data_IF_610507755827
#
_entry.id   IF_610507755827
#
_cell.length_a   1.000
_cell.length_b   1.000
_cell.length_c   1.000
_cell.angle_alpha   90.00
_cell.angle_beta   90.00
_cell.angle_gamma   90.00
#
_symmetry.space_group_name_H-M   'P 1'
#
loop_
_entity.id
_entity.type
_entity.pdbx_description
1 polymer ?
#
# COMPACT_ATOMS: atom_id res chain seq x y z
N UNK A 1 -101.57 5.60 18.32
CA UNK A 1 -100.36 6.08 19.46
C UNK A 1 -99.06 5.80 18.92
N UNK A 2 -98.48 6.77 19.35
CA UNK A 2 -96.95 7.27 19.53
C UNK A 2 -95.69 6.39 19.20
N UNK A 3 -94.76 7.20 18.84
CA UNK A 3 -93.62 8.64 18.98
C UNK A 3 -93.06 8.69 18.23
N UNK A 4 -92.88 10.41 17.73
CA UNK A 4 -91.86 10.76 17.37
C UNK A 4 -90.48 10.52 18.30
N UNK A 5 -89.12 10.00 17.44
CA UNK A 5 -87.80 10.47 18.42
C UNK A 5 -86.98 11.01 17.46
N UNK A 6 -86.38 12.22 17.58
CA UNK A 6 -85.31 12.89 17.05
C UNK A 6 -83.65 12.02 17.77
N UNK A 7 -82.59 12.42 16.70
CA UNK A 7 -81.45 12.64 16.92
C UNK A 7 -80.74 11.81 17.15
N UNK A 8 -78.76 11.74 16.58
CA UNK A 8 -78.12 12.26 15.44
C UNK A 8 -77.22 11.25 14.83
N UNK A 9 -76.59 12.26 14.06
CA UNK A 9 -75.55 11.44 13.09
C UNK A 9 -74.43 10.86 13.79
N UNK A 10 -73.83 10.18 13.41
CA UNK A 10 -72.25 9.71 13.74
C UNK A 10 -71.69 9.37 12.92
N UNK A 11 -70.54 10.39 12.08
CA UNK A 11 -69.46 9.93 11.02
C UNK A 11 -68.29 9.21 11.67
N UNK A 12 -67.96 8.08 11.42
CA UNK A 12 -67.03 7.29 12.02
C UNK A 12 -65.70 7.20 10.66
N UNK A 13 -65.07 8.48 11.49
CA UNK A 13 -63.49 8.92 11.21
C UNK A 13 -62.73 7.45 10.00
N UNK A 14 -62.97 8.01 8.68
CA UNK A 14 -61.50 7.99 8.21
C UNK A 14 -60.46 8.10 8.94
N UNK A 15 -59.80 6.63 9.21
CA UNK A 15 -57.94 7.22 9.57
C UNK A 15 -57.43 7.45 8.66
N UNK A 16 -56.41 8.99 8.61
CA UNK A 16 -55.70 9.47 7.92
C UNK A 16 -54.63 8.57 7.48
N UNK A 17 -53.94 7.79 7.18
CA UNK A 17 -52.79 7.33 7.16
C UNK A 17 -51.98 8.24 6.54
N UNK A 18 -50.92 8.87 7.50
CA UNK A 18 -50.36 9.81 6.98
C UNK A 18 -49.41 9.61 5.96
N UNK A 19 -49.27 10.50 4.64
CA UNK A 19 -48.24 10.10 3.77
C UNK A 19 -46.86 10.34 4.04
N UNK A 20 -46.65 10.71 5.53
CA UNK A 20 -45.09 10.87 6.16
C UNK A 20 -43.87 9.84 5.96
N UNK A 21 -44.34 8.79 6.70
CA UNK A 21 -43.15 7.30 7.10
C UNK A 21 -42.97 6.82 5.64
N UNK A 22 -43.85 7.27 5.20
CA UNK A 22 -43.39 6.57 3.60
C UNK A 22 -42.40 7.41 2.57
N UNK A 23 -42.84 8.42 2.91
CA UNK A 23 -41.65 9.27 1.93
C UNK A 23 -40.25 9.18 2.41
N UNK A 24 -40.46 9.52 4.14
CA UNK A 24 -39.34 9.06 4.39
C UNK A 24 -38.11 7.78 4.31
N UNK A 25 -38.95 6.55 4.32
CA UNK A 25 -38.41 5.19 3.90
C UNK A 25 -38.20 5.48 2.32
N UNK A 26 -38.57 5.34 1.54
CA UNK A 26 -38.02 6.15 0.36
C UNK A 26 -37.19 7.15 0.19
N UNK A 27 -36.91 8.52 0.51
CA UNK A 27 -35.66 8.92 0.92
C UNK A 27 -34.52 7.83 1.45
N UNK A 28 -34.98 7.27 2.46
CA UNK A 28 -33.92 6.74 3.33
C UNK A 28 -32.71 5.60 2.18
N UNK A 29 -33.77 4.92 1.96
CA UNK A 29 -33.67 3.82 0.83
C UNK A 29 -32.46 4.16 -0.46
N UNK A 30 -32.83 5.67 -0.84
CA UNK A 30 -32.47 6.45 -2.02
C UNK A 30 -31.21 7.21 -1.52
N UNK A 31 -30.68 7.34 0.01
CA UNK A 31 -29.88 7.89 0.43
C UNK A 31 -28.82 6.48 0.42
N UNK A 32 -28.98 5.08 0.75
CA UNK A 32 -28.39 4.22 0.85
C UNK A 32 -28.27 3.41 -0.23
N UNK A 33 -28.96 3.51 -1.34
CA UNK A 33 -28.14 3.41 -2.91
C UNK A 33 -27.03 3.78 -3.42
N UNK A 34 -26.49 4.72 -2.66
CA UNK A 34 -25.42 5.03 -3.42
C UNK A 34 -23.66 4.89 -2.56
N UNK A 35 -23.72 4.02 -1.50
CA UNK A 35 -22.52 3.88 -0.86
C UNK A 35 -22.07 2.74 -1.47
N UNK A 36 -22.10 2.43 -2.50
CA UNK A 36 -21.77 0.90 -2.83
C UNK A 36 -20.22 1.64 -4.03
N UNK A 37 -19.21 2.06 -3.42
CA UNK A 37 -17.99 2.38 -4.54
C UNK A 37 -17.53 0.71 -4.84
N UNK A 38 -17.23 0.30 -6.58
CA UNK A 38 -16.74 -0.40 -6.91
C UNK A 38 -15.47 -1.15 -5.68
N UNK A 39 -15.58 -1.86 -5.65
CA UNK A 39 -13.85 -2.60 -5.18
C UNK A 39 -13.50 -2.18 -6.37
N UNK A 40 -11.90 -1.36 -6.96
CA UNK A 40 -10.77 -1.36 -7.09
C UNK A 40 -9.97 -2.63 -7.32
N UNK A 41 -10.72 -3.23 -7.98
CA UNK A 41 -9.61 -4.52 -8.75
C UNK A 41 -8.32 -3.84 -8.77
N UNK A 42 -6.86 -4.16 -8.21
CA UNK A 42 -6.10 -4.06 -7.99
C UNK A 42 -5.18 -4.87 -9.23
N UNK A 43 -5.66 -4.14 -10.83
CA UNK A 43 -4.72 -4.41 -12.07
C UNK A 43 -3.11 -4.61 -12.07
N UNK A 44 -2.64 -3.45 -10.90
CA UNK A 44 -1.32 -3.12 -11.05
C UNK A 44 -0.77 -3.41 -9.53
N UNK A 45 0.12 -4.26 -9.24
CA UNK A 45 0.89 -4.55 -8.05
C UNK A 45 2.28 -3.89 -8.25
N UNK A 46 2.86 -2.91 -7.82
CA UNK A 46 3.82 -2.29 -8.13
C UNK A 46 4.92 -2.79 -6.84
N UNK A 47 5.98 -3.27 -7.11
CA UNK A 47 6.54 -3.66 -6.94
C UNK A 47 8.31 -3.20 -5.78
N UNK A 48 8.23 -2.54 -4.60
CA UNK A 48 9.11 -1.61 -4.00
C UNK A 48 10.41 -2.40 -3.56
N UNK A 49 11.90 -2.34 -4.09
CA UNK A 49 12.59 -2.98 -3.80
C UNK A 49 13.77 -1.97 -2.91
N UNK A 50 13.79 -2.36 -1.72
CA UNK A 50 14.27 -1.63 -0.83
C UNK A 50 15.55 -2.07 -0.22
N UNK A 51 16.44 -3.28 -0.93
CA UNK A 51 17.77 -3.92 -0.94
C UNK A 51 17.89 -3.99 -2.05
N UNK A 52 19.75 -4.20 -2.01
CA UNK A 52 20.24 -4.44 -3.31
C UNK A 52 19.70 -6.15 -3.73
N UNK A 53 19.65 -6.37 -5.13
CA UNK A 53 19.90 -7.72 -5.74
C UNK A 53 20.80 -8.28 -4.58
N UNK A 54 20.34 -10.05 -4.26
CA UNK A 54 21.29 -10.66 -3.55
C UNK A 54 22.30 -10.92 -4.68
N UNK A 55 23.77 -11.03 -3.79
CA UNK A 55 25.18 -11.65 -4.40
C UNK A 55 25.76 -9.56 -5.02
N UNK A 56 24.57 -8.85 -5.09
CA UNK A 56 25.30 -7.31 -5.81
C UNK A 56 26.64 -7.08 -4.84
N UNK A 57 26.82 -7.59 -3.40
CA UNK A 57 28.05 -7.33 -2.63
C UNK A 57 28.30 -8.54 -2.04
N UNK A 58 29.36 -9.29 -2.82
CA UNK A 58 29.93 -10.31 -2.06
C UNK A 58 31.29 -9.73 -1.18
N UNK A 59 31.22 -10.90 -0.21
CA UNK A 59 32.70 -10.70 0.61
C UNK A 59 33.63 -10.90 -0.41
N UNK A 60 34.87 -9.64 -0.26
CA UNK A 60 36.09 -9.58 -0.87
C UNK A 60 37.14 -10.44 -0.17
N UNK A 61 37.96 -11.39 -0.79
CA UNK A 61 39.03 -11.84 -0.32
C UNK A 61 40.08 -10.57 0.07
N UNK A 62 40.77 -10.67 1.66
CA UNK A 62 41.26 -9.36 1.41
C UNK A 62 42.47 -10.24 1.86
N UNK A 63 43.74 -10.27 1.41
CA UNK A 63 45.63 -10.66 1.53
C UNK A 63 45.70 -10.27 2.20
N UNK A 64 46.52 -11.22 3.36
CA UNK A 64 47.36 -10.85 4.65
C UNK A 64 48.27 -10.36 4.29
N UNK A 65 49.21 -8.61 4.77
CA UNK A 65 50.15 -8.31 4.59
C UNK A 65 51.11 -8.66 5.90
N UNK A 66 51.88 -9.51 5.13
CA UNK A 66 53.25 -10.10 5.89
C UNK A 66 54.53 -9.52 6.02
N UNK A 67 55.07 -8.36 5.37
CA UNK A 67 56.27 -6.85 4.98
C UNK A 67 56.44 -6.91 6.16
N UNK A 68 57.63 -7.31 7.08
CA UNK A 68 58.26 -6.63 7.84
C UNK A 68 59.43 -6.12 7.56
N UNK A 69 59.72 -6.02 6.15
CA UNK A 69 61.12 -4.82 5.95
C UNK A 69 60.31 -4.29 4.42
N UNK A 70 61.31 -2.82 4.34
CA UNK A 70 60.36 -2.25 2.96
C UNK A 70 60.43 -2.76 1.56
N UNK A 71 61.56 -4.13 1.62
CA UNK A 71 61.68 -4.40 0.59
C UNK A 71 61.26 -5.32 -0.16
N UNK A 72 60.15 -6.09 0.96
CA UNK A 72 59.12 -7.19 0.91
C UNK A 72 57.66 -6.40 0.71
N UNK A 73 57.69 -4.96 1.10
CA UNK A 73 56.24 -3.98 0.81
C UNK A 73 55.77 -4.61 -0.77
N UNK A 74 56.60 -4.13 -1.61
CA UNK A 74 56.52 -3.84 -2.89
C UNK A 74 55.54 -5.51 -3.28
N UNK A 75 55.71 -6.28 -3.18
CA UNK A 75 54.84 -7.29 -3.24
C UNK A 75 53.70 -7.76 -3.02
N UNK A 76 53.52 -7.16 -1.37
CA UNK A 76 52.08 -7.36 -0.67
C UNK A 76 51.40 -6.29 -1.44
N UNK A 77 52.01 -5.22 -1.14
CA UNK A 77 51.57 -3.94 -2.14
C UNK A 77 50.73 -4.53 -3.75
N UNK A 78 51.37 -5.58 -4.27
CA UNK A 78 50.99 -5.79 -5.41
C UNK A 78 49.91 -7.34 -5.31
N UNK A 79 49.86 -7.85 -4.67
CA UNK A 79 48.61 -8.71 -3.90
C UNK A 79 47.25 -8.04 -3.64
N UNK A 80 47.68 -6.83 -2.90
CA UNK A 80 46.65 -6.07 -2.32
C UNK A 80 45.76 -5.48 -3.69
N UNK A 81 46.67 -4.94 -4.83
CA UNK A 81 45.98 -4.70 -5.54
C UNK A 81 45.70 -5.41 -6.70
N UNK A 82 46.24 -6.12 -6.81
CA UNK A 82 45.49 -7.56 -7.23
C UNK A 82 43.94 -8.01 -6.94
N UNK A 83 43.89 -7.86 -5.57
CA UNK A 83 42.32 -8.83 -5.16
C UNK A 83 41.53 -7.26 -4.94
N UNK A 84 41.92 -5.94 -4.80
CA UNK A 84 41.45 -5.01 -4.93
C UNK A 84 40.33 -4.47 -6.18
N UNK A 85 41.14 -5.35 -7.30
CA UNK A 85 41.05 -4.78 -8.83
C UNK A 85 39.75 -5.57 -8.90
N UNK A 86 39.95 -7.00 -8.33
CA UNK A 86 38.49 -8.36 -8.60
C UNK A 86 37.29 -7.83 -8.11
N UNK A 87 37.66 -6.75 -6.85
CA UNK A 87 36.16 -6.32 -5.88
C UNK A 87 36.21 -5.03 -6.04
N UNK A 88 36.67 -4.37 -7.01
CA UNK A 88 36.00 -3.23 -7.23
C UNK A 88 34.75 -3.09 -8.16
N UNK A 89 34.60 -4.35 -8.48
CA UNK A 89 33.71 -4.42 -9.86
C UNK A 89 32.10 -4.42 -8.81
N UNK A 90 32.50 -5.19 -7.65
CA UNK A 90 31.21 -5.39 -6.34
C UNK A 90 30.49 -3.55 -6.32
N UNK A 91 31.82 -3.27 -5.94
CA UNK A 91 31.47 -1.40 -5.28
C UNK A 91 30.80 -0.78 -5.92
N UNK A 92 30.70 -0.79 -7.64
CA UNK A 92 30.66 0.03 -8.90
C UNK A 92 29.09 -0.32 -9.36
N UNK A 93 28.57 -1.91 -8.95
CA UNK A 93 27.52 -2.55 -9.25
C UNK A 93 26.53 -2.20 -8.20
N UNK A 94 26.95 -1.84 -6.91
CA UNK A 94 26.11 -1.60 -5.62
C UNK A 94 26.39 0.03 -6.06
N UNK A 95 26.95 0.62 -6.46
CA UNK A 95 26.75 2.51 -6.55
C UNK A 95 25.41 2.65 -7.16
N UNK A 96 26.11 1.59 -8.55
CA UNK A 96 24.91 1.88 -10.03
C UNK A 96 23.50 1.54 -9.26
N UNK A 97 23.09 0.38 -9.09
CA UNK A 97 22.14 0.44 -7.91
C UNK A 97 21.51 1.48 -7.68
N UNK A 98 22.47 2.06 -6.26
CA UNK A 98 21.70 3.24 -5.50
C UNK A 98 21.28 4.13 -6.25
N UNK A 99 22.23 4.59 -7.55
CA UNK A 99 21.55 5.70 -8.06
C UNK A 99 20.42 5.83 -8.74
N UNK A 100 20.04 4.03 -8.96
CA UNK A 100 18.78 4.06 -10.05
C UNK A 100 17.38 4.05 -8.74
N UNK A 101 17.99 3.75 -7.41
CA UNK A 101 16.87 3.83 -5.99
C UNK A 101 16.36 5.68 -5.74
N UNK A 102 17.66 6.34 -5.94
CA UNK A 102 17.67 7.92 -5.27
C UNK A 102 17.01 8.90 -6.58
N UNK A 103 16.37 8.54 -7.35
CA UNK A 103 15.38 8.58 -9.14
C UNK A 103 14.30 8.18 -8.54
#
# INVERSE_FOLDING_TARGET
MIKQSSAPISKHSRKHYQPMPVLILAILSLLLSGCTSPTRVITKTETLYVLPPIGLVVPCYKPALTATTPAELPIDTLKLKSALRECAQYVDDYLNWRKLQDK
#
